data_IF_887067341338
#
_entry.id   IF_887067341338
#
_cell.length_a   1.000
_cell.length_b   1.000
_cell.length_c   1.000
_cell.angle_alpha   90.00
_cell.angle_beta   90.00
_cell.angle_gamma   90.00
#
_symmetry.space_group_name_H-M   'P 1'
#
loop_
_entity.id
_entity.type
_entity.pdbx_description
1 polymer ?
#
# COMPACT_ATOMS: atom_id res chain seq x y z
N UNK A 1 17.79 -20.05 4.38
CA UNK A 1 17.60 -19.78 5.97
C UNK A 1 17.10 -18.50 5.69
N UNK A 2 17.81 -17.43 5.75
CA UNK A 2 17.24 -15.71 5.39
C UNK A 2 16.15 -16.03 4.62
N UNK A 3 15.54 -16.53 3.51
CA UNK A 3 14.79 -16.62 2.55
C UNK A 3 13.13 -17.27 3.09
N UNK A 4 13.27 -18.07 3.99
CA UNK A 4 11.94 -18.65 4.66
C UNK A 4 11.58 -17.83 6.01
N UNK A 5 12.95 -16.96 6.33
CA UNK A 5 12.53 -16.10 7.52
C UNK A 5 11.90 -14.55 6.86
N UNK A 6 12.56 -14.31 5.77
CA UNK A 6 11.75 -13.10 4.78
C UNK A 6 10.45 -13.32 4.88
N UNK A 7 10.46 -14.22 3.88
CA UNK A 7 8.87 -15.07 3.35
C UNK A 7 7.94 -15.10 4.83
N UNK A 8 7.88 -15.67 5.75
CA UNK A 8 7.57 -15.70 6.70
C UNK A 8 7.04 -14.32 7.60
N UNK A 9 8.08 -13.31 7.65
CA UNK A 9 7.66 -11.57 7.89
C UNK A 9 6.92 -11.30 6.92
N UNK A 10 6.95 -11.59 5.66
CA UNK A 10 5.87 -10.85 4.79
C UNK A 10 4.23 -11.28 4.82
N UNK A 11 4.41 -12.68 4.61
CA UNK A 11 3.42 -13.16 5.11
C UNK A 11 2.57 -12.94 6.28
N UNK A 12 3.44 -12.71 7.34
CA UNK A 12 3.07 -12.19 8.79
C UNK A 12 2.18 -10.88 8.59
N UNK A 13 3.49 -9.98 7.68
CA UNK A 13 2.70 -8.51 7.46
C UNK A 13 2.07 -8.47 6.88
N UNK A 14 1.39 -9.37 5.51
CA UNK A 14 0.45 -9.04 4.77
C UNK A 14 -0.93 -9.04 5.96
N UNK A 15 -0.74 -10.57 6.74
CA UNK A 15 -2.09 -10.89 7.20
C UNK A 15 -2.54 -9.13 8.20
N UNK A 16 -1.63 -8.96 8.85
CA UNK A 16 -1.57 -8.22 9.97
C UNK A 16 -1.95 -6.71 9.12
N UNK A 17 -1.26 -6.28 8.23
CA UNK A 17 -1.17 -5.25 7.46
C UNK A 17 -2.74 -4.98 7.13
N UNK A 18 -3.46 -6.46 6.37
CA UNK A 18 -4.61 -5.81 5.97
C UNK A 18 -5.89 -5.78 7.12
N UNK A 19 -5.64 -6.69 8.09
CA UNK A 19 -6.50 -6.98 9.38
C UNK A 19 -6.80 -5.06 10.00
N UNK A 20 -5.66 -4.93 9.99
CA UNK A 20 -5.39 -3.15 10.96
C UNK A 20 -5.96 -2.30 9.29
N UNK A 21 -5.81 -2.28 7.83
CA UNK A 21 -5.86 -1.44 7.42
C UNK A 21 -7.40 -1.88 7.00
N UNK A 22 -7.97 -2.67 7.43
CA UNK A 22 -9.88 -2.77 6.93
C UNK A 22 -10.31 -2.59 8.02
N UNK A 23 -10.30 -2.68 9.57
CA UNK A 23 -9.87 -1.62 10.78
C UNK A 23 -10.38 -0.56 10.74
N UNK A 24 -9.42 0.42 10.38
CA UNK A 24 -9.04 1.52 10.14
C UNK A 24 -10.13 2.15 9.18
N UNK A 25 -9.85 1.53 7.78
CA UNK A 25 -10.89 1.91 6.46
C UNK A 25 -12.25 2.44 6.70
N UNK A 26 -12.91 1.55 7.55
CA UNK A 26 -14.14 0.99 7.67
C UNK A 26 -14.88 1.38 9.60
N UNK A 27 -13.37 2.32 10.27
CA UNK A 27 -13.94 2.54 11.45
C UNK A 27 -15.18 3.68 11.44
N UNK A 28 -16.21 3.62 11.97
CA UNK A 28 -17.22 4.96 11.89
C UNK A 28 -16.58 5.95 12.19
N UNK A 29 -15.55 6.25 13.17
CA UNK A 29 -15.26 7.13 14.04
C UNK A 29 -13.45 8.35 13.11
N UNK A 30 -13.55 9.64 13.44
CA UNK A 30 -12.94 10.00 12.09
C UNK A 30 -12.74 9.72 11.00
N UNK A 31 -13.44 9.27 10.24
CA UNK A 31 -13.45 8.24 8.97
C UNK A 31 -12.23 9.21 8.13
N UNK A 32 -12.59 10.24 7.82
CA UNK A 32 -11.83 11.16 6.95
C UNK A 32 -10.09 11.32 7.31
N UNK A 33 -9.73 11.37 8.77
CA UNK A 33 -8.74 11.38 9.35
C UNK A 33 -7.74 9.90 9.34
N UNK A 34 -8.97 9.15 9.40
CA UNK A 34 -7.83 7.78 9.62
C UNK A 34 -7.69 7.27 7.71
N UNK A 35 -8.92 7.64 6.74
CA UNK A 35 -8.97 7.20 5.85
C UNK A 35 -7.51 6.92 4.74
N UNK A 36 -6.50 7.89 5.15
CA UNK A 36 -4.87 8.04 4.56
C UNK A 36 -4.19 7.25 5.33
N UNK A 37 -4.19 7.21 6.19
CA UNK A 37 -3.60 5.82 6.88
C UNK A 37 -4.27 4.12 6.72
N UNK A 38 -5.57 3.93 6.81
CA UNK A 38 -5.67 2.56 6.43
C UNK A 38 -5.11 2.44 5.00
N UNK A 39 -5.57 3.32 3.73
CA UNK A 39 -4.93 3.63 2.59
C UNK A 39 -2.93 3.00 2.53
N UNK A 40 -2.34 3.92 3.44
CA UNK A 40 -0.92 3.30 3.53
C UNK A 40 -0.89 2.11 3.77
N UNK A 41 -1.69 1.64 5.10
CA UNK A 41 -1.14 -0.01 5.29
C UNK A 41 -1.92 -0.90 4.74
N UNK A 42 -3.17 -0.73 3.85
CA UNK A 42 -3.41 -1.44 2.53
C UNK A 42 -2.67 -1.46 1.59
N UNK A 43 -2.07 -0.52 1.16
CA UNK A 43 -1.04 -0.31 0.16
C UNK A 43 0.51 -1.03 0.60
N UNK A 44 1.32 -0.86 1.75
CA UNK A 44 1.79 -1.91 2.34
C UNK A 44 1.79 -3.15 2.26
N UNK A 45 0.37 -3.64 2.75
CA UNK A 45 -0.39 -5.27 3.10
C UNK A 45 -0.26 -5.47 1.41
N UNK A 46 -0.34 -5.08 0.69
CA UNK A 46 -0.19 -5.33 -1.22
C UNK A 46 1.45 -5.30 -1.47
N UNK A 47 1.95 -4.88 -0.83
CA UNK A 47 3.43 -5.07 -1.65
C UNK A 47 3.97 -5.86 -0.76
N UNK A 48 3.66 -6.23 0.35
CA UNK A 48 3.96 -7.21 1.11
C UNK A 48 3.40 -8.42 0.23
N UNK A 49 2.41 -8.71 0.00
CA UNK A 49 2.35 -9.89 -0.78
C UNK A 49 3.32 -9.87 -1.85
N UNK A 50 3.75 -8.81 -2.68
CA UNK A 50 4.73 -8.54 -3.84
C UNK A 50 6.13 -9.76 -3.51
N UNK A 51 6.55 -8.67 -1.88
CA UNK A 51 8.06 -9.18 -1.64
C UNK A 51 7.68 -10.88 -0.86
N UNK A 52 6.86 -10.91 -0.28
CA UNK A 52 6.51 -12.40 -0.21
C UNK A 52 6.86 -13.65 -0.89
N UNK A 53 6.51 -13.49 -2.61
CA UNK A 53 6.25 -14.04 -3.66
C UNK A 53 8.02 -14.08 -4.06
N UNK A 54 8.57 -12.74 -3.73
CA UNK A 54 9.59 -12.63 -4.29
C UNK A 54 10.93 -13.39 -3.57
N UNK A 55 10.43 -13.34 -2.15
CA UNK A 55 11.71 -13.97 -0.86
C UNK A 55 10.92 -15.34 -1.31
N UNK A 56 10.28 -16.04 -1.63
CA UNK A 56 9.69 -17.52 -1.84
C UNK A 56 10.77 -18.27 -3.23
N UNK A 57 11.14 -17.31 -4.15
CA UNK A 57 11.62 -17.55 -5.13
C UNK A 57 10.55 -18.40 -6.10
N UNK A 58 9.37 -18.38 -5.48
CA UNK A 58 8.26 -19.07 -6.64
C UNK A 58 7.89 -18.23 -8.32
N UNK A 59 8.87 -16.72 -8.53
CA UNK A 59 8.75 -15.92 -9.52
C UNK A 59 8.49 -16.42 -10.90
N UNK A 60 9.02 -17.60 -11.64
CA UNK A 60 9.10 -18.29 -12.40
C UNK A 60 7.96 -18.79 -13.15
N UNK A 61 6.99 -18.91 -12.49
CA UNK A 61 5.93 -19.18 -13.44
C UNK A 61 4.35 -18.30 -12.64
N UNK A 62 5.06 -16.90 -12.20
CA UNK A 62 3.53 -16.64 -11.78
C UNK A 62 3.05 -15.46 -12.87
N UNK A 63 1.38 -15.16 -12.70
CA UNK A 63 1.09 -14.75 -13.78
C UNK A 63 1.27 -13.11 -13.83
N UNK A 64 1.12 -12.14 -14.16
CA UNK A 64 1.73 -11.06 -14.41
C UNK A 64 0.57 -9.84 -13.88
N UNK A 65 -0.32 -10.60 -13.46
CA UNK A 65 -1.48 -10.21 -12.70
C UNK A 65 -0.64 -9.57 -11.17
N UNK A 66 0.33 -10.67 -10.86
CA UNK A 66 0.97 -9.88 -9.42
C UNK A 66 2.06 -8.70 -9.57
N UNK A 67 2.49 -8.64 -11.03
CA UNK A 67 3.27 -7.34 -10.96
C UNK A 67 2.30 -6.50 -10.99
N UNK A 68 0.86 -5.99 -11.37
CA UNK A 68 0.18 -4.75 -10.64
C UNK A 68 0.27 -4.41 -8.79
N UNK A 69 0.87 -5.81 -7.70
CA UNK A 69 0.77 -5.65 -6.64
C UNK A 69 2.08 -4.89 -5.98
N UNK A 70 2.79 -4.48 -7.24
CA UNK A 70 4.39 -3.96 -6.89
C UNK A 70 4.08 -2.45 -7.12
N UNK A 71 2.96 -1.99 -7.89
CA UNK A 71 2.79 -0.30 -8.28
C UNK A 71 2.30 -0.09 -6.92
N UNK A 72 1.80 -0.38 -5.57
CA UNK A 72 1.20 -0.44 -4.58
C UNK A 72 2.25 0.63 -3.82
N UNK A 73 3.84 0.64 -3.85
CA UNK A 73 4.46 1.17 -2.89
C UNK A 73 4.52 2.45 -3.64
N UNK A 74 4.13 3.07 -4.48
CA UNK A 74 3.95 4.18 -4.97
C UNK A 74 2.74 5.18 -4.54
N UNK A 75 1.58 4.32 -3.97
CA UNK A 75 0.59 4.83 -3.26
C UNK A 75 0.68 4.96 -1.31
N UNK A 76 2.08 4.03 -1.09
CA UNK A 76 2.05 4.10 0.01
C UNK A 76 2.80 5.54 0.55
N UNK A 77 3.91 6.40 0.00
CA UNK A 77 4.31 7.63 0.41
C UNK A 77 3.63 8.61 0.37
N UNK A 78 2.78 9.11 -0.39
CA UNK A 78 1.48 9.92 -0.34
C UNK A 78 0.30 9.89 0.24
N UNK A 79 0.45 8.49 0.93
CA UNK A 79 -0.52 8.34 2.12
C UNK A 79 0.03 8.54 3.05
N UNK A 80 0.82 8.13 3.29
CA UNK A 80 1.09 8.42 4.74
C UNK A 80 1.59 9.94 4.76
N UNK A 81 2.46 10.53 3.95
CA UNK A 81 2.18 12.18 3.98
C UNK A 81 0.51 12.92 3.95
N UNK A 82 -0.22 12.25 3.47
CA UNK A 82 -1.38 12.94 3.86
C UNK A 82 -2.12 12.77 5.50
N UNK A 83 -1.80 11.70 5.44
CA UNK A 83 -1.89 11.28 6.81
C UNK A 83 -1.21 12.09 7.73
N UNK A 84 -0.22 11.92 7.93
CA UNK A 84 0.30 13.30 9.10
C UNK A 84 0.27 14.32 8.79
N UNK A 85 0.01 14.87 7.44
CA UNK A 85 -0.59 16.57 7.78
C UNK A 85 -2.12 16.69 7.88
N UNK A 86 -2.72 15.46 7.99
CA UNK A 86 -3.97 15.37 8.48
C UNK A 86 -4.25 15.52 10.02
N UNK A 87 -3.44 15.25 10.26
CA UNK A 87 -3.30 15.22 12.14
C UNK A 87 -2.46 16.22 12.58
N UNK A 88 -1.45 16.84 11.73
CA UNK A 88 -1.17 17.76 12.40
C UNK A 88 -1.68 19.19 12.05
N UNK A 89 -2.13 19.13 10.91
CA UNK A 89 -2.70 20.15 10.19
C UNK A 89 -4.18 20.17 10.13
N UNK A 90 -5.23 20.14 11.10
CA UNK A 90 -6.74 19.79 10.72
C UNK A 90 -7.43 20.41 9.84
N UNK A 91 -7.05 21.75 10.03
CA UNK A 91 -7.58 22.67 9.20
C UNK A 91 -6.99 23.00 7.98
N UNK A 92 -6.04 22.18 7.27
CA UNK A 92 -5.42 22.32 5.99
C UNK A 92 -6.50 20.99 5.19
N UNK A 93 -7.19 21.97 4.42
CA UNK A 93 -8.04 21.00 3.13
C UNK A 93 -7.21 20.58 2.19
N UNK A 94 -7.26 18.86 2.02
CA UNK A 94 -6.81 18.64 0.86
C UNK A 94 -6.55 19.71 -0.44
N UNK A 95 -5.32 20.22 -1.10
CA UNK A 95 -5.49 21.01 -2.28
C UNK A 95 -5.19 20.14 -3.38
N UNK A 96 -5.35 21.01 -4.30
CA UNK A 96 -5.42 20.50 -5.86
C UNK A 96 -4.21 20.05 -6.30
N UNK A 97 -3.16 20.47 -5.86
CA UNK A 97 -1.60 20.09 -6.33
C UNK A 97 -1.43 18.72 -5.37
N UNK A 98 -1.69 18.22 -4.20
CA UNK A 98 -1.54 17.14 -3.32
C UNK A 98 -1.60 15.83 -4.63
N UNK A 99 -2.91 15.72 -5.41
CA UNK A 99 -2.94 14.95 -6.72
C UNK A 99 -1.66 14.11 -7.46
N UNK A 100 -1.02 14.81 -7.46
CA UNK A 100 0.14 14.76 -8.51
C UNK A 100 1.16 13.53 -7.80
N UNK A 101 1.33 14.18 -6.38
CA UNK A 101 2.10 12.81 -5.97
C UNK A 101 1.57 11.46 -5.91
N UNK A 102 0.30 11.15 -6.29
CA UNK A 102 -0.46 10.03 -6.35
C UNK A 102 0.03 9.04 -8.34
N UNK A 103 0.39 10.63 -8.66
CA UNK A 103 0.83 10.49 -10.52
C UNK A 103 1.69 9.01 -10.31
N UNK A 104 3.03 8.86 -9.91
CA UNK A 104 3.65 7.77 -10.32
C UNK A 104 2.91 6.50 -10.23
N UNK A 105 1.96 6.42 -9.26
CA UNK A 105 1.30 5.36 -9.06
C UNK A 105 0.31 4.59 -9.47
N UNK A 106 -0.47 5.75 -10.26
CA UNK A 106 -1.48 6.02 -11.65
C UNK A 106 -0.66 5.49 -12.68
N UNK A 107 0.67 6.43 -13.26
CA UNK A 107 1.39 5.79 -14.43
C UNK A 107 2.01 4.16 -14.60
N UNK A 108 2.11 3.69 -13.02
CA UNK A 108 2.87 2.69 -12.86
C UNK A 108 1.74 1.28 -13.11
N UNK A 109 0.85 1.68 -12.48
CA UNK A 109 -0.29 0.81 -12.28
C UNK A 109 -0.79 0.10 -13.90
N UNK A 110 -1.36 1.76 -14.94
CA UNK A 110 -1.85 1.62 -15.71
C UNK A 110 -1.08 0.95 -16.54
N UNK A 111 0.11 1.02 -16.70
CA UNK A 111 0.98 0.10 -17.36
C UNK A 111 1.52 -1.32 -17.17
N UNK A 112 1.36 -1.84 -15.73
CA UNK A 112 1.34 -3.21 -15.31
C UNK A 112 -0.26 -3.76 -15.71
N UNK A 113 -1.13 -3.12 -16.36
CA UNK A 113 -2.65 -3.36 -16.89
C UNK A 113 -2.80 -3.90 -18.14
N UNK A 114 -1.97 -2.67 -18.75
CA UNK A 114 -1.93 -2.80 -20.30
C UNK A 114 -0.95 -3.79 -21.03
N UNK A 115 0.10 -4.40 -20.21
CA UNK A 115 0.65 -5.63 -20.78
C UNK A 115 0.23 -6.56 -20.44
#
# INVERSE_FOLDING_TARGET
>A
MIDILLSLFFFIATIVGFATSFMVLFSRKNYSKSFFLGLFLFSLAVVSIYNFYLSANVFKDFPDLFMITKSFIFLSAPCAFLYVRSVLFPNSVFKKHDWFHFLPFLIYFSLTIVV
#
